data_IF_150261334754
#
_entry.id   IF_150261334754
#
_cell.length_a   1.000
_cell.length_b   1.000
_cell.length_c   1.000
_cell.angle_alpha   90.00
_cell.angle_beta   90.00
_cell.angle_gamma   90.00
#
_symmetry.space_group_name_H-M   'P 1'
#
loop_
_entity.id
_entity.type
_entity.pdbx_description
1 polymer ?
#
# COMPACT_ATOMS: atom_id res chain seq x y z
N UNK A 1 18.95 14.82 -7.87
CA UNK A 1 19.77 14.72 -9.14
C UNK A 1 20.94 15.52 -9.19
N UNK A 2 21.99 15.38 -9.46
CA UNK A 2 23.01 15.89 -9.96
C UNK A 2 23.50 15.48 -11.22
N UNK A 3 24.32 16.32 -11.98
CA UNK A 3 25.45 15.93 -13.56
C UNK A 3 24.59 17.33 -14.59
N UNK A 4 25.53 17.36 -15.77
CA UNK A 4 25.21 18.26 -16.80
C UNK A 4 23.99 17.92 -17.41
N UNK A 5 22.98 17.53 -17.19
CA UNK A 5 21.68 16.48 -17.62
C UNK A 5 20.95 17.70 -16.66
N UNK A 6 21.22 18.02 -15.54
CA UNK A 6 20.81 19.34 -14.63
C UNK A 6 20.99 20.62 -14.67
N UNK A 7 21.89 21.24 -14.97
CA UNK A 7 22.67 22.25 -15.12
C UNK A 7 21.96 23.70 -14.86
N UNK A 8 20.74 23.23 -16.00
CA UNK A 8 19.57 24.52 -16.30
C UNK A 8 18.10 23.63 -16.40
N UNK A 9 18.09 22.98 -15.31
CA UNK A 9 16.88 22.00 -15.30
C UNK A 9 15.91 22.94 -13.63
N UNK A 10 15.04 23.83 -13.61
CA UNK A 10 14.48 24.16 -12.47
C UNK A 10 13.55 22.93 -12.05
N UNK A 11 14.22 23.01 -11.04
CA UNK A 11 13.79 21.71 -9.84
C UNK A 11 12.81 21.92 -9.61
N UNK A 12 11.76 23.04 -9.66
CA UNK A 12 10.56 23.39 -8.74
C UNK A 12 9.40 22.79 -9.68
N UNK A 13 9.66 22.62 -11.40
CA UNK A 13 9.08 22.33 -12.11
C UNK A 13 8.89 20.36 -12.27
N UNK A 14 10.22 20.05 -11.69
CA UNK A 14 10.10 18.59 -12.15
C UNK A 14 8.81 17.74 -11.04
N UNK A 15 8.60 16.57 -11.38
CA UNK A 15 7.72 15.74 -10.33
C UNK A 15 8.08 15.66 -8.97
N UNK A 16 7.38 15.75 -8.22
CA UNK A 16 7.72 15.87 -6.64
C UNK A 16 6.59 14.87 -6.14
N UNK A 17 6.43 13.43 -6.38
CA UNK A 17 5.21 13.11 -5.49
C UNK A 17 5.38 12.63 -4.35
N UNK A 18 4.44 12.79 -3.34
CA UNK A 18 4.44 12.46 -2.28
C UNK A 18 5.32 10.84 -1.72
N UNK A 19 5.85 10.07 -1.44
CA UNK A 19 6.03 8.94 -1.12
C UNK A 19 4.85 8.08 -0.90
N UNK A 20 4.66 7.02 -2.11
CA UNK A 20 3.71 6.27 -1.68
C UNK A 20 3.55 5.28 -0.24
N UNK A 21 5.33 4.79 0.31
CA UNK A 21 5.26 4.18 1.50
C UNK A 21 5.19 5.07 3.03
N UNK A 22 5.09 6.16 2.73
CA UNK A 22 4.80 7.30 3.74
C UNK A 22 3.28 6.90 3.95
N UNK A 23 2.63 7.42 2.86
CA UNK A 23 0.75 6.84 2.46
C UNK A 23 0.14 5.68 2.71
N UNK A 24 0.57 4.53 2.82
CA UNK A 24 0.20 3.52 2.89
C UNK A 24 0.27 3.33 4.89
N UNK A 25 1.48 3.76 4.83
CA UNK A 25 1.58 3.45 6.27
C UNK A 25 0.66 4.44 7.50
N UNK A 26 0.17 5.42 6.81
CA UNK A 26 -0.73 6.23 7.54
C UNK A 26 -2.52 5.26 7.25
N UNK A 27 -2.36 4.34 6.46
CA UNK A 27 -4.11 3.65 6.42
C UNK A 27 -3.69 2.44 7.48
N UNK A 28 -5.31 2.61 8.77
CA UNK A 28 -5.22 1.89 9.14
C UNK A 28 -5.29 0.66 9.16
N UNK A 29 -4.97 -0.37 10.08
CA UNK A 29 -5.16 -1.73 9.23
C UNK A 29 -7.12 -2.72 9.91
N UNK A 30 -6.94 -3.52 8.84
CA UNK A 30 -8.29 -3.42 8.66
C UNK A 30 -8.62 -5.23 9.66
N UNK A 31 -9.32 -4.78 10.87
CA UNK A 31 -9.52 -5.67 11.47
C UNK A 31 -11.10 -6.55 10.44
N UNK A 32 -10.52 -8.25 10.87
CA UNK A 32 -11.77 -9.03 10.23
C UNK A 32 -11.76 -10.35 11.49
N UNK A 33 -13.13 -10.98 11.97
CA UNK A 33 -13.28 -12.36 12.36
C UNK A 33 -12.78 -13.67 11.32
N UNK A 34 -12.52 -13.41 10.32
CA UNK A 34 -12.62 -14.56 9.52
C UNK A 34 -10.80 -15.05 9.16
N UNK A 35 -11.05 -16.21 9.36
CA UNK A 35 -9.45 -17.09 9.18
C UNK A 35 -8.77 -16.07 7.63
N UNK A 36 -9.58 -16.13 6.21
CA UNK A 36 -9.08 -15.70 5.45
C UNK A 36 -9.91 -14.74 4.76
N UNK A 37 -9.60 -13.43 4.60
CA UNK A 37 -9.73 -12.61 3.85
C UNK A 37 -10.00 -12.40 2.14
N UNK A 38 -10.63 -11.90 1.82
CA UNK A 38 -10.39 -11.09 0.29
C UNK A 38 -9.89 -9.77 -0.27
N UNK A 39 -9.10 -9.68 -0.79
CA UNK A 39 -8.87 -8.23 -1.41
C UNK A 39 -9.00 -8.14 -3.13
N UNK A 40 -8.93 -7.11 -3.38
CA UNK A 40 -9.74 -6.79 -5.03
C UNK A 40 -9.63 -5.44 -5.29
N UNK A 41 -8.56 -4.61 -4.50
CA UNK A 41 -8.38 -2.91 -4.28
C UNK A 41 -9.53 -2.10 -5.01
N UNK A 42 -10.79 -2.66 -4.44
CA UNK A 42 -11.70 -1.71 -5.23
C UNK A 42 -12.89 -2.67 -6.56
N UNK A 43 -12.46 -3.77 -6.82
CA UNK A 43 -13.34 -4.38 -7.47
C UNK A 43 -12.51 -4.11 -9.30
N UNK A 44 -13.37 -4.12 -9.91
CA UNK A 44 -13.00 -3.75 -11.53
C UNK A 44 -12.00 -3.06 -12.14
N UNK A 45 -11.86 -1.93 -10.85
CA UNK A 45 -10.60 -0.91 -11.47
C UNK A 45 -8.91 -1.05 -10.31
N UNK A 46 -9.73 -2.21 -9.34
CA UNK A 46 -8.32 -2.72 -8.89
C UNK A 46 -7.89 -3.78 -8.83
N UNK A 47 -6.79 -4.22 -8.10
CA UNK A 47 -6.30 -5.69 -8.59
C UNK A 47 -6.85 -6.95 -8.73
N UNK A 48 -6.01 -7.79 -9.21
CA UNK A 48 -6.81 -9.19 -8.89
C UNK A 48 -6.81 -9.64 -7.47
N UNK A 49 -8.10 -10.26 -7.88
CA UNK A 49 -8.74 -10.96 -6.32
C UNK A 49 -7.86 -11.87 -5.74
N UNK A 50 -7.28 -11.15 -4.60
CA UNK A 50 -6.20 -12.39 -3.89
C UNK A 50 -7.08 -12.93 -2.25
N UNK A 51 -7.13 -13.61 -2.15
CA UNK A 51 -6.58 -14.22 -0.76
C UNK A 51 -5.69 -14.15 -0.01
N UNK A 52 -6.00 -13.74 1.40
CA UNK A 52 -5.02 -13.82 2.48
C UNK A 52 -4.93 -14.50 3.49
N UNK A 53 -4.18 -14.96 3.94
CA UNK A 53 -4.83 -15.96 5.75
C UNK A 53 -4.50 -14.74 6.45
N UNK A 54 -5.18 -14.94 7.89
CA UNK A 54 -4.44 -14.24 8.80
C UNK A 54 -4.72 -15.19 10.05
N UNK A 55 -4.26 -16.57 9.88
CA UNK A 55 -3.26 -17.29 10.78
C UNK A 55 -2.54 -16.95 12.02
N UNK A 56 -1.94 -15.99 10.87
CA UNK A 56 -0.41 -15.45 11.90
C UNK A 56 -1.09 -14.11 11.89
N UNK A 57 -0.59 -13.41 13.10
CA UNK A 57 -1.31 -11.98 13.65
C UNK A 57 -0.39 -11.11 13.22
N UNK A 58 0.21 -11.24 12.02
CA UNK A 58 1.12 -10.10 10.87
C UNK A 58 0.36 -9.63 10.20
N UNK A 59 1.20 -8.19 9.91
CA UNK A 59 0.91 -7.69 9.14
C UNK A 59 1.13 -7.75 7.27
N UNK A 60 -0.01 -8.82 6.80
CA UNK A 60 0.30 -9.06 5.62
C UNK A 60 -0.41 -8.02 4.97
N UNK A 61 0.21 -7.59 3.98
CA UNK A 61 -0.40 -6.44 2.79
C UNK A 61 -0.13 -6.79 1.52
N UNK A 62 -1.69 -6.69 0.88
CA UNK A 62 -0.93 -6.02 -0.98
C UNK A 62 -1.35 -4.36 -0.47
N UNK A 63 -0.41 -3.75 -0.12
CA UNK A 63 -0.27 -2.56 0.46
C UNK A 63 -1.53 -2.27 1.83
N UNK A 64 -2.60 -2.61 1.36
CA UNK A 64 -3.59 -2.80 2.60
C UNK A 64 -3.14 -3.42 3.71
N UNK A 65 -3.26 -3.64 4.95
CA UNK A 65 -2.92 -4.26 6.11
C UNK A 65 -4.50 -5.15 6.30
N UNK A 66 -4.50 -5.72 7.04
CA UNK A 66 -5.30 -7.33 7.70
C UNK A 66 -5.28 -7.74 8.39
N UNK A 67 -5.82 -7.42 9.84
CA UNK A 67 -5.55 -8.58 11.33
C UNK A 67 -6.79 -9.30 11.50
N UNK A 68 -6.76 -10.59 12.19
CA UNK A 68 -7.44 -11.26 12.80
C UNK A 68 -7.54 -10.31 14.20
N UNK A 69 -9.09 -10.48 14.51
CA UNK A 69 -9.64 -9.70 15.70
C UNK A 69 -9.77 -10.60 16.81
N UNK A 70 -10.19 -12.02 16.83
CA UNK A 70 -10.70 -12.78 17.06
C UNK A 70 -9.31 -13.75 17.86
N UNK A 71 -8.21 -13.32 17.94
CA UNK A 71 -6.90 -14.07 19.01
C UNK A 71 -6.44 -12.99 19.66
#
# INVERSE_FOLDING_TARGET
>A
MRGPRFEQTDFNLQPQPESAIELIANIPIKFSNQRVVSCDGGGKLGHPKIYINLDENEDISCGVRFQNRTL
#
